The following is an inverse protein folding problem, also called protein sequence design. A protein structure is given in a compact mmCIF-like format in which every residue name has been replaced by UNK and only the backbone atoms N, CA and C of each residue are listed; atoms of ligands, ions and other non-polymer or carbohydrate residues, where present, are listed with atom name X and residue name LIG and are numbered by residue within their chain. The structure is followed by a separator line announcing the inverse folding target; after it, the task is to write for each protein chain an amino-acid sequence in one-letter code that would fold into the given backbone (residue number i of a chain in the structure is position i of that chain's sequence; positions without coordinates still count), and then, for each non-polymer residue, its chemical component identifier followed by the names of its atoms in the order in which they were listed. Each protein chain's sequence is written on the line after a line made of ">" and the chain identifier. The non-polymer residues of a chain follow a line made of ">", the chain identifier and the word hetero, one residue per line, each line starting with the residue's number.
data_IF_637497956718
#
_entry.id   IF_637497956718
#
_cell.length_a   1.000
_cell.length_b   1.000
_cell.length_c   1.000
_cell.angle_alpha   90.00
_cell.angle_beta   90.00
_cell.angle_gamma   90.00
#
_symmetry.space_group_name_H-M   'P 1'
#
loop_
_entity.id
_entity.type
_entity.pdbx_description
1 polymer ?
#
# COMPACT_ATOMS: atom_id res chain seq x y z
N UNK A 1 35.81 17.75 32.35
CA UNK A 1 34.70 17.59 32.38
C UNK A 1 33.78 18.43 31.79
N UNK A 2 33.72 17.82 30.44
CA UNK A 2 32.50 18.66 29.38
C UNK A 2 31.53 17.65 29.57
N UNK A 3 30.28 18.46 29.68
CA UNK A 3 28.91 17.43 29.88
C UNK A 3 28.46 16.82 28.41
N UNK A 4 28.11 15.59 28.32
CA UNK A 4 28.16 14.96 27.34
C UNK A 4 26.39 15.11 26.85
N UNK A 5 26.22 16.24 25.89
CA UNK A 5 25.01 16.22 26.02
C UNK A 5 24.10 15.28 24.51
N UNK A 6 23.48 14.46 25.41
CA UNK A 6 22.46 13.28 24.66
C UNK A 6 21.79 14.10 23.15
N UNK A 7 22.38 14.07 22.15
CA UNK A 7 21.67 14.45 20.90
C UNK A 7 20.30 13.90 20.92
N UNK A 8 19.07 14.44 20.89
CA UNK A 8 17.90 14.18 20.36
C UNK A 8 17.77 13.90 19.00
N UNK A 9 17.80 12.49 18.33
CA UNK A 9 18.27 12.37 16.92
C UNK A 9 16.76 12.12 16.51
N UNK A 10 16.67 13.41 15.59
CA UNK A 10 15.07 13.42 15.08
C UNK A 10 15.12 12.38 13.56
N UNK A 11 13.87 11.90 12.69
CA UNK A 11 14.39 11.82 11.44
C UNK A 11 15.01 12.55 10.57
N UNK A 12 15.08 13.80 10.90
CA UNK A 12 16.12 15.31 10.37
C UNK A 12 17.27 15.46 10.47
N UNK A 13 17.62 14.68 11.50
CA UNK A 13 19.26 15.03 12.22
C UNK A 13 20.38 13.41 12.21
N UNK A 14 19.72 12.51 11.57
CA UNK A 14 20.67 11.28 11.40
C UNK A 14 22.08 11.98 11.02
N UNK A 15 22.95 11.41 11.18
CA UNK A 15 24.41 11.81 10.52
C UNK A 15 24.18 11.12 9.28
N UNK A 16 24.45 11.77 7.96
CA UNK A 16 24.58 11.67 6.82
C UNK A 16 25.47 10.71 6.71
N UNK A 17 25.18 9.59 7.14
CA UNK A 17 26.37 8.60 6.81
C UNK A 17 26.68 7.98 5.02
N UNK A 18 27.47 8.54 4.62
CA UNK A 18 28.02 8.65 3.13
C UNK A 18 28.27 8.07 2.61
N UNK A 19 27.50 6.92 2.89
CA UNK A 19 27.81 5.38 2.45
C UNK A 19 26.46 4.74 1.77
N UNK A 20 26.20 3.48 1.16
CA UNK A 20 25.19 3.38 0.66
C UNK A 20 24.24 3.56 1.40
N UNK A 21 22.66 3.62 1.35
CA UNK A 21 21.90 3.29 1.98
C UNK A 21 21.80 1.28 1.72
N UNK A 22 21.60 0.61 3.12
CA UNK A 22 21.34 -0.98 2.88
C UNK A 22 20.09 -1.08 2.46
N UNK A 23 20.03 -2.52 1.96
CA UNK A 23 18.75 -2.77 1.19
C UNK A 23 17.84 -3.99 2.48
N UNK A 24 16.58 -3.06 2.14
CA UNK A 24 15.07 -3.49 2.40
C UNK A 24 14.46 -4.38 1.74
N UNK A 25 14.36 -6.17 2.32
CA UNK A 25 13.35 -6.94 1.98
C UNK A 25 12.79 -7.40 2.74
N UNK A 26 11.26 -7.11 2.36
CA UNK A 26 9.73 -7.62 3.56
C UNK A 26 9.36 -8.78 2.76
N UNK A 27 8.98 -9.68 4.15
CA UNK A 27 8.29 -10.90 4.27
C UNK A 27 6.82 -10.48 3.97
N UNK A 28 6.06 -9.92 3.07
CA UNK A 28 4.22 -9.87 3.38
C UNK A 28 3.25 -11.31 3.28
N UNK A 29 2.65 -11.26 4.39
CA UNK A 29 1.75 -12.36 4.50
C UNK A 29 0.37 -11.40 4.65
N UNK A 30 -0.76 -12.50 4.42
CA UNK A 30 -2.26 -12.36 5.11
C UNK A 30 -2.65 -12.46 5.91
N UNK A 31 -1.68 -13.25 6.67
CA UNK A 31 -2.01 -13.57 8.39
C UNK A 31 -1.24 -13.98 8.95
N UNK A 32 -1.11 -14.12 10.39
CA UNK A 32 -0.27 -14.68 11.37
C UNK A 32 -0.20 -15.85 10.92
N UNK A 33 0.94 -17.01 10.93
CA UNK A 33 0.92 -18.31 10.69
C UNK A 33 1.41 -18.85 9.45
N UNK A 34 1.20 -18.14 8.62
CA UNK A 34 1.63 -18.13 7.04
C UNK A 34 2.78 -18.29 6.85
N UNK A 35 3.82 -18.76 7.45
CA UNK A 35 5.18 -18.75 7.44
C UNK A 35 6.34 -17.44 7.39
N UNK A 36 6.10 -16.56 7.23
CA UNK A 36 6.63 -15.51 6.72
C UNK A 36 8.29 -15.54 7.34
N UNK A 37 8.58 -15.82 8.98
CA UNK A 37 9.49 -15.76 9.54
C UNK A 37 10.26 -17.23 9.55
N UNK A 38 9.88 -18.49 8.78
CA UNK A 38 10.79 -19.47 8.66
C UNK A 38 10.86 -19.62 7.63
N UNK A 39 10.42 -18.55 6.04
CA UNK A 39 10.92 -17.96 5.09
C UNK A 39 12.33 -17.10 5.08
N UNK A 40 12.08 -16.10 5.83
CA UNK A 40 12.50 -15.66 5.86
C UNK A 40 13.98 -15.76 6.64
N UNK A 41 13.88 -16.90 7.52
CA UNK A 41 15.38 -17.74 8.15
C UNK A 41 16.13 -18.69 7.24
N UNK A 42 15.05 -19.45 5.98
CA UNK A 42 15.48 -20.16 5.12
C UNK A 42 16.36 -19.43 4.33
N UNK A 43 15.96 -18.44 3.75
CA UNK A 43 16.85 -17.56 3.05
C UNK A 43 17.97 -16.69 3.46
N UNK A 44 17.74 -16.51 4.59
CA UNK A 44 19.19 -16.07 5.45
C UNK A 44 20.02 -17.25 5.63
N UNK A 45 19.74 -18.42 5.91
CA UNK A 45 20.57 -19.12 5.93
C UNK A 45 21.25 -19.69 4.52
N UNK A 46 20.33 -19.74 3.48
CA UNK A 46 21.04 -19.74 1.81
C UNK A 46 21.93 -18.81 1.97
N UNK A 47 21.60 -17.63 2.44
CA UNK A 47 23.06 -16.36 2.24
C UNK A 47 24.19 -17.06 3.00
N UNK A 48 23.75 -16.92 4.49
CA UNK A 48 25.15 -17.71 5.22
C UNK A 48 25.75 -18.99 4.56
N UNK A 49 25.09 -19.95 3.86
CA UNK A 49 25.94 -21.00 2.85
C UNK A 49 26.43 -20.40 1.84
N UNK A 50 26.29 -18.87 1.66
CA UNK A 50 27.30 -18.70 0.69
C UNK A 50 28.49 -17.41 0.58
N UNK A 51 28.36 -17.50 2.40
CA UNK A 51 29.43 -16.58 3.07
C UNK A 51 29.09 -15.64 3.62
N UNK A 52 27.33 -14.85 3.29
CA UNK A 52 26.96 -13.35 3.58
C UNK A 52 27.06 -13.70 5.35
N UNK A 53 27.69 -12.53 5.86
CA UNK A 53 27.18 -12.40 7.30
C UNK A 53 25.79 -12.04 7.55
N UNK A 54 25.49 -13.07 7.98
CA UNK A 54 24.06 -13.02 8.59
C UNK A 54 23.60 -12.49 9.84
N UNK A 55 22.88 -12.23 10.79
CA UNK A 55 22.53 -12.19 11.88
C UNK A 55 21.07 -11.87 12.16
N UNK A 56 20.34 -12.66 13.44
CA UNK A 56 19.26 -12.17 13.45
C UNK A 56 19.04 -11.21 14.48
N UNK A 57 18.64 -9.73 14.59
CA UNK A 57 18.21 -8.58 14.78
C UNK A 57 17.25 -8.92 16.21
N UNK A 58 16.08 -9.43 15.35
CA UNK A 58 15.06 -9.84 16.25
C UNK A 58 14.32 -11.39 15.93
N UNK A 59 13.79 -12.49 16.90
CA UNK A 59 13.33 -13.07 15.72
C UNK A 59 11.63 -13.53 16.86
N UNK A 60 10.87 -13.55 16.90
CA UNK A 60 9.40 -13.73 17.28
C UNK A 60 9.23 -15.37 16.85
N UNK A 61 9.37 -15.99 18.01
CA UNK A 61 8.77 -17.34 17.89
C UNK A 61 7.90 -18.12 18.42
N UNK A 62 7.12 -16.57 19.35
CA UNK A 62 5.82 -17.38 19.82
C UNK A 62 5.36 -18.71 20.37
N UNK A 63 6.46 -18.79 21.19
CA UNK A 63 6.88 -20.32 21.69
C UNK A 63 7.05 -21.28 20.34
N UNK A 64 7.15 -21.29 18.85
CA UNK A 64 7.11 -22.19 18.67
C UNK A 64 8.55 -22.93 18.39
N UNK A 65 8.72 -24.58 18.48
CA UNK A 65 9.68 -24.80 18.80
C UNK A 65 10.94 -25.13 17.58
N UNK A 66 10.07 -25.59 16.00
CA UNK A 66 10.15 -25.28 15.39
C UNK A 66 10.86 -23.94 14.69
N UNK A 67 10.20 -23.29 14.72
CA UNK A 67 11.06 -21.52 14.36
C UNK A 67 12.44 -21.25 15.29
N UNK A 68 12.28 -22.07 16.64
CA UNK A 68 13.66 -21.17 16.85
C UNK A 68 14.58 -22.59 16.27
N UNK A 69 14.53 -23.99 16.11
CA UNK A 69 15.08 -24.86 15.79
C UNK A 69 15.65 -24.01 14.45
N UNK A 70 14.69 -23.36 13.73
CA UNK A 70 15.24 -23.02 12.14
C UNK A 70 16.20 -22.02 12.51
N UNK A 71 16.24 -21.27 13.89
CA UNK A 71 17.16 -20.14 14.07
C UNK A 71 18.57 -20.57 14.10
N UNK A 72 19.05 -22.20 14.80
CA UNK A 72 19.99 -22.57 14.98
C UNK A 72 20.84 -22.16 13.81
N UNK A 73 22.09 -22.14 14.50
CA UNK A 73 23.05 -22.00 13.23
C UNK A 73 23.25 -20.35 12.86
N UNK A 74 21.96 -19.85 12.88
CA UNK A 74 22.41 -17.97 12.56
C UNK A 74 23.25 -17.47 14.33
N UNK A 75 23.84 -16.54 14.03
CA UNK A 75 24.19 -15.56 15.25
C UNK A 75 22.97 -14.65 15.52
N UNK A 76 22.67 -14.25 16.80
CA UNK A 76 21.33 -13.53 17.48
C UNK A 76 21.80 -12.87 18.13
N UNK A 77 21.90 -11.30 17.91
CA UNK A 77 22.14 -10.38 18.88
C UNK A 77 20.82 -10.53 20.28
N UNK A 78 21.72 -10.30 21.51
CA UNK A 78 21.10 -10.43 22.95
C UNK A 78 19.84 -9.19 22.57
N UNK A 79 18.81 -9.54 23.06
CA UNK A 79 18.10 -8.46 23.05
C UNK A 79 18.31 -7.40 24.14
N UNK A 80 17.86 -5.85 24.20
CA UNK A 80 17.96 -5.19 25.02
C UNK A 80 17.14 -5.12 26.00
N UNK A 81 16.82 -5.09 27.23
CA UNK A 81 16.17 -5.00 28.62
C UNK A 81 15.44 -4.02 28.94
N UNK A 82 14.40 -3.04 28.64
CA UNK A 82 13.65 -2.07 28.99
C UNK A 82 13.07 -2.45 30.51
N UNK A 83 12.95 -1.38 31.12
CA UNK A 83 11.99 -1.59 31.95
C UNK A 83 10.52 -0.88 32.45
N UNK A 84 9.12 -1.63 32.18
CA UNK A 84 7.73 -1.60 32.19
C UNK A 84 7.49 -1.52 33.52
N UNK A 85 6.95 -1.03 34.38
CA UNK A 85 6.79 -1.57 35.94
C UNK A 85 7.87 -2.05 36.76
N UNK A 86 7.26 -3.37 37.12
CA UNK A 86 8.42 -3.94 37.91
C UNK A 86 8.60 -5.26 36.94
N UNK A 87 8.14 -5.15 35.52
CA UNK A 87 8.70 -6.56 34.38
C UNK A 87 9.69 -5.34 33.62
N UNK A 88 10.76 -6.38 32.99
CA UNK A 88 11.80 -6.17 32.21
C UNK A 88 11.25 -6.47 30.90
N UNK A 89 11.15 -6.05 29.71
CA UNK A 89 10.80 -6.25 28.82
C UNK A 89 11.41 -6.59 27.55
N UNK A 90 11.76 -7.47 26.97
CA UNK A 90 12.79 -7.73 25.79
C UNK A 90 12.02 -6.79 24.14
N UNK A 91 13.40 -5.87 23.56
CA UNK A 91 13.64 -4.99 22.71
C UNK A 91 14.69 -5.68 21.60
N UNK A 92 14.20 -5.31 20.82
CA UNK A 92 15.67 -5.31 19.56
C UNK A 92 17.02 -4.15 19.67
N UNK A 93 18.05 -4.52 20.46
CA UNK A 93 19.08 -3.98 20.30
C UNK A 93 19.62 -3.53 19.10
N UNK A 94 19.38 -2.19 18.55
CA UNK A 94 19.85 -1.51 17.16
C UNK A 94 21.06 -0.84 17.26
N UNK A 95 21.87 -0.84 18.37
CA UNK A 95 22.83 0.12 18.81
C UNK A 95 24.20 -1.01 18.52
N UNK A 96 23.71 -2.13 19.35
CA UNK A 96 24.13 -3.53 18.71
C UNK A 96 24.35 -3.90 17.60
N UNK A 97 23.75 -4.34 17.10
CA UNK A 97 23.21 -4.28 15.70
C UNK A 97 24.82 -3.46 14.86
N UNK A 98 24.52 -1.99 15.07
CA UNK A 98 24.81 -1.25 14.00
C UNK A 98 26.96 -1.00 14.10
N UNK A 99 27.02 -1.69 15.33
CA UNK A 99 28.08 -1.97 15.96
C UNK A 99 28.80 -3.54 16.16
N UNK A 100 28.05 -4.44 15.47
CA UNK A 100 28.44 -5.48 14.64
C UNK A 100 28.30 -5.54 13.41
N UNK A 101 27.85 -4.33 12.64
CA UNK A 101 28.02 -4.26 11.39
C UNK A 101 28.04 -4.96 10.87
N UNK A 102 26.77 -6.45 10.69
CA UNK A 102 26.56 -7.63 9.68
C UNK A 102 26.44 -7.17 8.30
N UNK A 103 26.75 -8.06 7.28
CA UNK A 103 26.11 -7.66 5.45
C UNK A 103 24.30 -7.74 5.63
N UNK A 104 24.11 -8.88 6.68
CA UNK A 104 22.06 -8.69 7.00
C UNK A 104 22.03 -9.30 7.85
N UNK A 105 20.46 -8.30 8.39
CA UNK A 105 20.26 -8.29 9.71
C UNK A 105 18.59 -8.86 9.57
N UNK A 106 18.13 -9.79 9.93
CA UNK A 106 17.12 -10.55 9.85
C UNK A 106 15.81 -9.97 11.28
N UNK A 107 14.83 -9.32 10.81
CA UNK A 107 14.02 -8.28 11.73
C UNK A 107 12.57 -9.00 11.46
N UNK A 108 12.14 -9.25 13.07
CA UNK A 108 10.51 -10.06 12.76
C UNK A 108 9.79 -9.13 13.18
N UNK A 109 8.49 -8.90 12.73
CA UNK A 109 7.24 -7.84 13.31
C UNK A 109 7.54 -6.42 12.86
N UNK A 110 7.62 -6.27 11.87
CA UNK A 110 8.18 -4.83 11.25
C UNK A 110 7.42 -3.44 11.88
N UNK A 111 5.77 -4.54 12.31
CA UNK A 111 4.90 -3.42 12.42
C UNK A 111 5.04 -3.14 14.12
N UNK A 112 5.54 -3.99 14.96
CA UNK A 112 5.46 -3.71 16.41
C UNK A 112 5.79 -1.93 16.75
N UNK A 113 5.02 -2.12 17.75
CA UNK A 113 5.25 -1.14 18.79
C UNK A 113 6.37 -1.18 20.29
N UNK A 114 7.24 -0.25 19.90
CA UNK A 114 8.28 -0.38 20.93
C UNK A 114 7.97 -0.57 22.13
N UNK A 115 8.83 -0.90 23.01
CA UNK A 115 8.74 -0.62 24.62
C UNK A 115 8.38 0.59 25.19
N UNK A 116 7.59 1.25 25.72
CA UNK A 116 7.81 2.68 26.05
C UNK A 116 9.08 2.92 27.04
N UNK A 117 9.97 3.90 26.43
CA UNK A 117 11.19 4.19 27.02
C UNK A 117 12.23 3.99 26.09
N UNK A 118 11.58 2.94 24.49
CA UNK A 118 12.85 2.88 23.16
C UNK A 118 13.12 4.34 22.98
N UNK A 119 14.49 4.25 22.57
CA UNK A 119 14.48 5.70 21.68
C UNK A 119 13.67 6.03 20.41
N UNK A 120 12.67 5.15 20.24
CA UNK A 120 11.87 4.83 19.04
C UNK A 120 10.54 4.67 19.25
N UNK A 121 10.07 4.88 18.40
CA UNK A 121 8.21 4.40 18.79
C UNK A 121 7.80 3.12 18.26
N UNK A 122 7.82 2.78 17.08
CA UNK A 122 8.52 1.89 15.84
C UNK A 122 8.94 1.30 15.31
N UNK A 123 9.17 -0.20 14.84
CA UNK A 123 10.22 -1.34 14.64
C UNK A 123 10.86 -1.08 13.37
N UNK A 124 9.91 -0.08 13.02
CA UNK A 124 10.18 0.10 11.10
C UNK A 124 11.05 1.15 11.53
N UNK A 125 11.18 2.41 12.36
CA UNK A 125 11.76 3.09 12.62
C UNK A 125 13.43 2.61 12.67
N UNK A 126 13.70 1.60 13.86
CA UNK A 126 14.52 1.19 14.32
C UNK A 126 15.35 0.44 12.74
N UNK A 127 14.58 -0.18 11.92
CA UNK A 127 15.09 -0.37 10.64
C UNK A 127 15.71 0.21 9.78
N UNK A 128 14.68 1.55 9.50
CA UNK A 128 15.07 3.04 8.46
C UNK A 128 17.02 2.99 9.15
N UNK A 129 17.13 3.00 10.57
CA UNK A 129 18.23 3.92 10.90
C UNK A 129 19.60 2.28 10.72
N UNK A 130 19.22 1.06 10.89
CA UNK A 130 19.67 0.13 10.87
C UNK A 130 20.48 -0.26 8.68
N UNK A 131 19.05 -0.01 8.05
CA UNK A 131 19.52 0.45 6.74
C UNK A 131 20.26 1.96 6.51
N UNK A 132 19.95 2.64 7.14
CA UNK A 132 20.71 3.99 7.02
C UNK A 132 22.57 4.32 7.41
N UNK A 133 22.73 2.65 8.30
CA UNK A 133 23.86 2.35 8.51
C UNK A 133 24.55 1.82 7.34
N UNK A 134 24.09 1.43 6.16
CA UNK A 134 24.71 0.81 5.39
C UNK A 134 23.77 -0.37 5.50
N UNK A 135 23.38 -1.62 6.31
CA UNK A 135 23.49 -2.77 6.82
C UNK A 135 22.10 -3.55 5.62
N UNK A 136 21.97 -4.17 5.00
CA UNK A 136 20.82 -4.58 4.64
C UNK A 136 19.53 -5.62 5.85
N UNK A 137 18.79 -5.58 5.39
CA UNK A 137 17.54 -5.99 6.41
C UNK A 137 16.38 -6.61 5.89
N UNK A 138 16.80 -7.90 5.99
CA UNK A 138 15.49 -8.66 6.10
C UNK A 138 13.90 -8.57 6.93
N UNK A 139 12.99 -8.78 6.78
CA UNK A 139 11.85 -8.39 7.74
C UNK A 139 10.46 -8.96 7.46
N UNK A 140 9.90 -8.85 8.31
CA UNK A 140 8.38 -9.69 8.34
C UNK A 140 6.99 -9.10 8.79
N UNK A 141 6.00 -8.44 8.08
CA UNK A 141 5.13 -8.02 8.15
C UNK A 141 3.92 -9.04 8.03
N UNK A 142 2.58 -9.08 8.49
CA UNK A 142 0.94 -8.71 7.95
C UNK A 142 0.58 -7.69 6.95
N UNK A 143 -0.07 -7.86 6.36
CA UNK A 143 -0.71 -6.73 5.50
C UNK A 143 -1.96 -5.63 5.70
N UNK A 144 -2.59 -6.42 7.58
CA UNK A 144 -3.28 -5.86 8.45
C UNK A 144 -2.56 -4.80 8.52
N UNK A 145 -0.94 -4.40 8.64
CA UNK A 145 -0.66 -3.11 9.62
C UNK A 145 -0.73 -2.12 8.87
N UNK A 146 -1.08 -2.25 7.56
CA UNK A 146 -0.96 -1.31 6.77
C UNK A 146 -1.47 -0.17 7.33
N UNK A 147 -0.88 1.09 6.97
CA UNK A 147 -2.55 2.16 7.53
C UNK A 147 -3.74 2.39 6.54
N UNK A 148 -3.37 2.36 5.10
CA UNK A 148 -4.55 2.39 4.31
C UNK A 148 -5.26 0.79 4.27
N UNK A 149 -5.03 0.23 4.16
CA UNK A 149 -5.51 -1.23 4.74
C UNK A 149 -5.99 -1.33 6.26
N UNK A 150 -5.94 -0.85 6.64
CA UNK A 150 -6.25 -0.58 8.13
C UNK A 150 -8.39 -0.87 8.47
N UNK A 151 -8.81 0.29 8.01
CA UNK A 151 -10.06 -0.03 8.12
C UNK A 151 -10.90 -1.14 6.91
N UNK A 152 -10.28 -1.05 6.41
CA UNK A 152 -10.91 -2.52 5.05
C UNK A 152 -10.46 -3.85 6.24
N UNK A 153 -9.45 -4.04 6.72
CA UNK A 153 -8.99 -5.24 7.46
C UNK A 153 -10.10 -5.33 8.43
N UNK A 154 -10.15 -4.28 9.26
CA UNK A 154 -11.20 -4.07 10.39
C UNK A 154 -12.56 -4.73 9.88
N UNK A 155 -13.35 -3.95 9.42
CA UNK A 155 -14.69 -4.20 8.43
C UNK A 155 -14.97 -5.76 7.91
N UNK A 156 -13.65 -6.57 7.17
CA UNK A 156 -13.73 -8.02 6.92
C UNK A 156 -13.53 -8.74 7.94
N UNK A 157 -12.53 -8.43 9.41
CA UNK A 157 -12.45 -9.19 9.90
C UNK A 157 -13.34 -9.03 11.54
N UNK A 158 -14.29 -7.82 11.96
CA UNK A 158 -14.42 -7.65 12.78
C UNK A 158 -13.09 -6.96 14.29
N UNK A 159 -12.09 -6.91 13.69
CA UNK A 159 -10.89 -6.98 14.36
C UNK A 159 -10.49 -5.37 14.45
N UNK A 160 -10.16 -4.89 15.14
CA UNK A 160 -8.88 -3.08 15.07
C UNK A 160 -8.10 -3.43 15.52
N UNK A 161 -6.98 -3.51 14.64
CA UNK A 161 -5.24 -3.56 14.49
C UNK A 161 -4.98 -2.07 14.36
N UNK A 162 -4.21 -2.08 15.83
CA UNK A 162 -3.67 -1.23 16.50
C UNK A 162 -2.42 -0.59 16.11
N UNK A 163 -1.40 -1.96 15.85
CA UNK A 163 -0.07 -1.53 15.43
C UNK A 163 -0.29 -1.31 14.30
N UNK A 164 0.51 -0.40 13.39
CA UNK A 164 0.65 0.31 12.30
C UNK A 164 1.80 1.18 11.40
N UNK A 165 2.00 0.34 10.05
CA UNK A 165 2.91 0.69 9.73
C UNK A 165 2.70 1.61 8.15
N UNK A 166 3.05 3.11 7.96
CA UNK A 166 2.57 3.99 6.74
C UNK A 166 3.24 2.74 6.02
N UNK A 167 2.15 3.32 4.43
CA UNK A 167 2.47 2.49 3.20
C UNK A 167 3.94 3.04 2.24
N UNK A 168 4.60 3.78 2.57
CA UNK A 168 5.91 4.26 1.89
C UNK A 168 7.20 2.96 2.48
N UNK A 169 6.80 2.41 3.71
CA UNK A 169 7.77 1.44 3.69
C UNK A 169 8.16 0.43 3.14
N UNK A 170 7.01 0.28 2.35
CA UNK A 170 6.58 -0.91 1.23
C UNK A 170 7.14 -0.36 -0.08
N UNK A 171 7.00 0.98 -0.22
CA UNK A 171 6.91 1.44 -1.73
C UNK A 171 8.54 2.01 -1.86
N UNK A 172 9.32 2.13 -0.75
CA UNK A 172 10.86 2.49 -0.60
C UNK A 172 11.37 1.25 0.00
N UNK A 173 10.95 0.07 0.18
CA UNK A 173 11.48 -1.60 -0.08
C UNK A 173 12.58 -2.00 -1.28
N UNK A 174 13.68 -2.48 -1.30
CA UNK A 174 13.92 -2.74 -2.31
C UNK A 174 13.03 -3.80 -3.38
N UNK A 175 12.76 -4.94 -1.95
CA UNK A 175 11.78 -5.90 -2.67
C UNK A 175 10.74 -6.44 -1.43
N UNK A 176 9.72 -7.00 -2.14
CA UNK A 176 8.53 -7.16 -1.75
C UNK A 176 8.17 -8.61 -1.93
N UNK A 177 8.17 -9.89 -0.71
CA UNK A 177 7.96 -11.21 -1.54
C UNK A 177 6.26 -11.24 -0.48
N UNK A 178 5.71 -11.92 -1.34
CA UNK A 178 4.51 -12.62 -0.61
C UNK A 178 4.71 -14.15 -0.18
N UNK A 179 3.80 -14.41 1.16
CA UNK A 179 4.36 -15.13 1.47
C UNK A 179 3.03 -15.90 1.96
N UNK A 180 2.44 -16.98 1.01
CA UNK A 180 1.19 -17.13 0.97
C UNK A 180 1.11 -18.64 1.36
N UNK A 181 -0.16 -18.51 1.73
CA UNK A 181 -0.88 -20.17 2.10
C UNK A 181 -2.25 -20.11 1.97
N UNK A 182 -2.92 -21.20 2.06
CA UNK A 182 -4.02 -21.76 1.40
C UNK A 182 -5.10 -21.22 2.41
N UNK A 183 -6.23 -20.53 3.06
CA UNK A 183 -6.87 -20.23 4.23
C UNK A 183 -7.39 -22.08 4.88
N UNK A 184 -7.32 -23.06 3.91
CA UNK A 184 -7.90 -24.65 4.65
C UNK A 184 -5.59 -24.95 5.52
N UNK A 185 -5.16 -24.50 4.60
CA UNK A 185 -3.81 -24.30 5.58
C UNK A 185 -3.81 -23.89 6.95
N UNK A 186 -4.15 -22.44 6.60
CA UNK A 186 -3.63 -21.77 7.87
C UNK A 186 -4.92 -22.42 9.27
N UNK A 187 -6.13 -22.59 8.98
CA UNK A 187 -7.25 -23.19 9.79
C UNK A 187 -6.72 -24.55 10.59
N UNK A 188 -5.88 -25.35 9.69
CA UNK A 188 -5.55 -26.50 10.31
C UNK A 188 -4.24 -25.69 10.91
N UNK A 189 -3.02 -25.19 11.17
CA UNK A 189 -2.34 -24.86 11.89
C UNK A 189 -2.58 -24.09 12.76
N UNK A 190 -3.83 -23.05 12.90
CA UNK A 190 -4.40 -22.62 13.83
C UNK A 190 -5.07 -23.70 15.06
N UNK A 191 -5.63 -24.90 14.51
CA UNK A 191 -5.88 -25.98 15.19
C UNK A 191 -5.20 -26.67 16.05
N UNK A 192 -4.04 -26.90 15.03
CA UNK A 192 -2.98 -27.71 15.68
C UNK A 192 -2.35 -26.87 17.03
N UNK A 193 -2.34 -25.79 17.20
CA UNK A 193 -1.98 -24.33 18.05
C UNK A 193 -0.32 -24.33 17.79
N UNK A 194 -0.37 -24.19 16.26
CA UNK A 194 1.47 -23.47 15.77
C UNK A 194 1.11 -22.35 15.40
N UNK A 195 -0.09 -21.26 15.77
CA UNK A 195 -0.61 -20.10 15.74
C UNK A 195 -1.04 -19.25 16.77
N UNK A 196 -1.61 -19.33 17.66
CA UNK A 196 -2.10 -19.52 19.17
C UNK A 196 -1.63 -20.10 19.60
N UNK A 197 -1.98 -20.32 21.63
CA UNK A 197 -2.11 -20.73 22.39
C UNK A 197 -3.63 -21.04 22.43
N UNK A 198 -3.72 -22.39 22.70
CA UNK A 198 -5.35 -23.14 22.51
C UNK A 198 -6.08 -22.51 23.08
N UNK A 199 -5.69 -21.49 24.00
CA UNK A 199 -7.35 -20.31 24.59
C UNK A 199 -7.02 -19.39 23.93
N UNK A 200 -6.57 -19.10 22.54
CA UNK A 200 -7.02 -17.83 22.24
C UNK A 200 -7.59 -18.70 21.04
N UNK A 201 -7.65 -19.47 20.49
CA UNK A 201 -7.83 -20.41 19.30
C UNK A 201 -9.21 -19.95 18.57
N UNK A 202 -10.61 -20.88 20.09
CA UNK A 202 -12.12 -20.59 19.46
C UNK A 202 -12.35 -18.82 19.47
N UNK A 203 -11.60 -17.54 19.99
CA UNK A 203 -11.74 -16.33 19.53
C UNK A 203 -11.46 -15.63 18.50
N UNK A 204 -10.31 -16.39 18.03
CA UNK A 204 -9.56 -16.43 16.95
C UNK A 204 -10.21 -16.87 15.30
N UNK A 205 -10.99 -17.92 15.65
CA UNK A 205 -11.42 -18.84 14.60
C UNK A 205 -13.09 -18.35 14.38
N UNK A 206 -14.07 -17.43 15.54
CA UNK A 206 -15.00 -16.48 15.39
C UNK A 206 -14.80 -14.96 14.76
N UNK A 207 -13.44 -14.65 14.44
CA UNK A 207 -13.65 -13.13 14.46
C UNK A 207 -12.10 -13.61 12.71
N UNK A 208 -10.85 -13.12 13.64
CA UNK A 208 -9.94 -13.05 12.22
C UNK A 208 -9.53 -14.46 11.18
N UNK A 209 -9.86 -15.64 11.50
CA UNK A 209 -9.63 -16.81 10.98
C UNK A 209 -10.45 -17.66 10.37
N UNK A 210 -11.88 -16.79 10.23
CA UNK A 210 -13.05 -17.08 9.68
C UNK A 210 -12.05 -17.51 7.93
N UNK A 211 -13.03 -18.65 7.11
CA UNK A 211 -12.83 -18.91 6.10
C UNK A 211 -12.31 -17.83 5.06
N UNK A 212 -14.05 -17.20 5.39
CA UNK A 212 -14.63 -15.87 4.00
C UNK A 212 -13.26 -14.59 4.47
N UNK A 213 -12.90 -14.27 5.40
CA UNK A 213 -11.78 -13.60 5.81
C UNK A 213 -10.65 -13.79 5.35
N UNK A 214 -10.27 -14.96 5.42
CA UNK A 214 -8.88 -15.27 5.19
C UNK A 214 -8.28 -14.91 3.61
N UNK A 215 -9.56 -15.41 2.97
CA UNK A 215 -9.74 -15.27 1.66
C UNK A 215 -9.44 -14.07 0.89
N UNK A 216 -10.18 -13.20 1.93
CA UNK A 216 -10.33 -11.61 1.30
C UNK A 216 -9.11 -11.20 1.83
N UNK A 217 -8.10 -10.88 2.76
CA UNK A 217 -7.46 -10.41 2.86
C UNK A 217 -5.82 -11.50 2.51
N UNK A 218 -6.05 -12.82 2.05
CA UNK A 218 -5.53 -12.83 0.77
C UNK A 218 -5.45 -12.39 -0.46
N UNK A 219 -6.67 -12.11 -0.83
CA UNK A 219 -6.51 -11.50 -1.95
C UNK A 219 -6.29 -10.08 -2.35
N UNK A 220 -6.05 -9.56 -0.60
CA UNK A 220 -5.73 -7.63 -0.34
C UNK A 220 -4.13 -8.11 -0.61
N UNK A 221 -3.63 -9.34 0.39
CA UNK A 221 -1.89 -9.22 0.61
C UNK A 221 -1.48 -8.91 -0.80
N UNK A 222 -2.14 -9.79 -1.75
CA UNK A 222 -1.74 -10.51 -3.07
C UNK A 222 -2.10 -8.84 -4.21
N UNK A 223 -2.88 -8.41 -3.57
CA UNK A 223 -3.30 -7.03 -4.67
C UNK A 223 -2.40 -5.85 -4.71
N UNK A 224 -2.01 -5.89 -2.93
CA UNK A 224 -0.60 -5.01 -2.12
C UNK A 224 0.33 -5.03 -3.03
N UNK A 225 0.91 -6.59 -2.90
CA UNK A 225 2.13 -6.24 -3.34
C UNK A 225 2.20 -6.48 -5.08
N UNK A 226 1.20 -6.57 -5.77
CA UNK A 226 1.01 -6.35 -7.54
C UNK A 226 0.92 -4.85 -7.38
N UNK A 227 0.68 -3.95 -6.78
CA UNK A 227 0.29 -2.81 -6.36
C UNK A 227 1.72 -2.01 -6.66
N UNK A 228 2.49 -2.42 -5.93
CA UNK A 228 4.09 -1.83 -5.46
C UNK A 228 4.60 -2.63 -7.18
N UNK A 229 4.62 -3.49 -7.12
CA UNK A 229 5.48 -4.02 -8.77
C UNK A 229 5.39 -3.61 -9.72
N UNK A 230 3.86 -2.85 -9.93
CA UNK A 230 3.59 -2.15 -11.11
C UNK A 230 4.42 -0.76 -10.86
N UNK A 231 4.56 0.03 -9.69
CA UNK A 231 5.31 1.09 -9.51
C UNK A 231 7.17 1.22 -9.93
N UNK A 232 7.51 -0.18 -9.63
CA UNK A 232 8.74 -0.12 -10.10
C UNK A 232 8.55 -0.57 -11.38
N UNK A 233 7.92 -0.95 -11.87
CA UNK A 233 7.82 -1.05 -13.64
C UNK A 233 7.36 0.24 -13.78
N UNK A 234 7.02 1.25 -13.85
CA UNK A 234 7.05 2.82 -14.05
C UNK A 234 8.07 3.57 -14.24
N UNK A 235 9.02 2.78 -13.22
CA UNK A 235 10.60 3.53 -13.18
C UNK A 235 11.44 2.84 -14.23
N UNK A 236 10.92 1.91 -14.55
CA UNK A 236 12.05 0.92 -15.76
C UNK A 236 11.65 1.33 -16.85
N UNK A 237 10.28 0.96 -17.44
CA UNK A 237 9.64 0.55 -18.62
C UNK A 237 9.49 1.63 -19.64
N UNK A 238 10.22 1.33 -20.14
CA UNK A 238 10.26 2.63 -21.54
C UNK A 238 8.52 2.16 -22.48
N UNK A 239 7.80 3.26 -23.33
CA UNK A 239 6.69 3.16 -23.82
C UNK A 239 6.44 1.69 -24.40
N UNK A 240 5.08 1.30 -23.79
CA UNK A 240 4.78 -0.17 -24.67
C UNK A 240 3.55 -0.79 -24.68
N UNK A 241 3.71 -1.24 -22.77
CA UNK A 241 2.83 -2.46 -22.52
C UNK A 241 2.22 -1.51 -21.51
N UNK A 242 1.06 -1.14 -21.10
CA UNK A 242 -0.23 -0.48 -20.20
C UNK A 242 -0.73 -1.94 -19.55
N UNK A 243 0.47 -2.60 -18.72
CA UNK A 243 -0.50 -3.21 -17.92
C UNK A 243 -0.73 -2.69 -16.51
N UNK A 244 -1.91 -1.99 -16.09
CA UNK A 244 -2.10 -1.03 -15.02
C UNK A 244 -3.28 -2.43 -14.34
N UNK A 245 -2.61 -2.65 -13.29
CA UNK A 245 -3.36 -3.73 -11.92
C UNK A 245 -4.28 -2.92 -11.45
N UNK A 246 -4.03 -1.52 -11.17
CA UNK A 246 -4.73 -0.81 -10.25
C UNK A 246 -5.79 0.02 -11.47
N UNK A 247 -7.21 -0.24 -10.77
CA UNK A 247 -8.18 0.49 -11.65
C UNK A 247 -8.06 2.31 -11.33
N UNK A 248 -8.36 2.74 -12.32
CA UNK A 248 -8.61 4.62 -11.92
C UNK A 248 -9.35 4.72 -12.50
N UNK A 249 -10.18 5.70 -11.98
CA UNK A 249 -11.57 6.18 -12.39
C UNK A 249 -11.41 7.96 -12.90
N UNK A 250 -11.29 8.14 -14.37
CA UNK A 250 -11.62 9.41 -14.80
C UNK A 250 -13.12 10.12 -14.76
N UNK A 251 -13.87 11.08 -14.19
CA UNK A 251 -14.93 11.25 -14.46
C UNK A 251 -14.92 12.53 -15.69
N UNK A 252 -15.40 12.67 -16.76
CA UNK A 252 -15.78 13.53 -17.34
C UNK A 252 -16.91 14.72 -17.20
N UNK A 253 -15.99 15.82 -17.00
CA UNK A 253 -17.31 16.57 -16.67
C UNK A 253 -17.77 18.26 -17.41
N UNK A 254 -18.89 18.54 -17.43
CA UNK A 254 -19.09 19.62 -18.22
C UNK A 254 -19.99 20.51 -18.06
N UNK A 255 -20.16 21.83 -18.15
CA UNK A 255 -20.72 23.00 -17.39
C UNK A 255 -22.28 22.79 -17.44
N UNK A 256 -22.99 21.38 -17.84
CA UNK A 256 -24.15 21.08 -17.22
C UNK A 256 -24.46 20.89 -16.28
N UNK A 257 -25.55 21.06 -15.00
CA UNK A 257 -26.16 20.51 -14.03
C UNK A 257 -25.89 19.46 -13.70
N UNK A 258 -25.97 18.36 -14.67
CA UNK A 258 -25.86 16.91 -14.39
C UNK A 258 -24.72 16.59 -14.14
N UNK A 259 -23.28 17.03 -14.25
CA UNK A 259 -22.10 17.11 -14.07
C UNK A 259 -21.86 16.53 -12.43
N UNK A 260 -22.87 17.13 -11.74
CA UNK A 260 -22.43 17.27 -10.28
C UNK A 260 -23.31 15.43 -9.57
N UNK A 261 -23.74 15.11 -10.63
CA UNK A 261 -24.70 13.84 -10.25
C UNK A 261 -23.54 13.07 -11.00
N UNK A 262 -23.00 13.26 -12.00
CA UNK A 262 -22.23 12.11 -12.52
C UNK A 262 -21.17 12.14 -11.68
N UNK A 263 -20.08 13.36 -10.88
CA UNK A 263 -19.04 13.09 -10.24
C UNK A 263 -19.38 12.40 -8.74
N UNK A 264 -20.80 12.60 -8.31
CA UNK A 264 -21.10 11.67 -6.97
C UNK A 264 -20.86 9.87 -7.49
N UNK A 265 -21.35 9.61 -8.49
CA UNK A 265 -21.91 8.49 -9.14
C UNK A 265 -20.03 7.88 -9.35
N UNK A 266 -19.33 8.71 -10.32
CA UNK A 266 -18.17 8.15 -10.35
C UNK A 266 -17.02 8.25 -9.07
N UNK A 267 -17.71 9.29 -8.03
CA UNK A 267 -16.76 9.33 -6.46
C UNK A 267 -17.63 7.60 -5.66
N UNK A 268 -18.90 7.34 -6.20
CA UNK A 268 -18.76 5.97 -5.60
C UNK A 268 -18.04 4.64 -5.91
N UNK A 269 -18.04 4.66 -7.64
CA UNK A 269 -17.45 3.57 -8.56
C UNK A 269 -15.77 3.62 -7.80
N UNK A 270 -15.40 4.83 -7.65
CA UNK A 270 -14.06 4.85 -7.03
C UNK A 270 -13.96 4.20 -6.05
N UNK A 271 -14.73 4.80 -4.92
CA UNK A 271 -14.31 4.29 -3.40
C UNK A 271 -14.71 2.48 -3.30
N UNK A 272 -15.56 2.33 -4.35
CA UNK A 272 -15.96 0.71 -4.32
C UNK A 272 -14.73 0.04 -4.77
N UNK A 273 -14.02 0.71 -5.79
CA UNK A 273 -13.00 -0.09 -6.49
C UNK A 273 -11.70 0.30 -5.69
N UNK A 274 -11.64 0.93 -4.88
CA UNK A 274 -10.65 1.58 -3.58
C UNK A 274 -9.25 2.31 -4.55
N UNK A 275 -10.05 2.95 -5.58
CA UNK A 275 -9.30 3.60 -6.95
C UNK A 275 -8.95 5.11 -7.13
N UNK A 276 -7.80 5.62 -7.32
CA UNK A 276 -7.84 6.94 -7.20
C UNK A 276 -8.73 7.53 -8.22
N UNK A 277 -9.25 8.62 -8.35
CA UNK A 277 -10.43 9.33 -8.33
C UNK A 277 -10.33 10.80 -9.30
N UNK A 278 -10.13 10.72 -10.42
CA UNK A 278 -9.42 11.89 -11.51
C UNK A 278 -11.21 12.46 -11.60
N UNK A 279 -10.91 13.92 -12.14
CA UNK A 279 -12.00 14.27 -12.56
C UNK A 279 -11.28 15.43 -14.07
N UNK A 280 -11.95 15.47 -15.05
CA UNK A 280 -11.40 16.27 -16.04
C UNK A 280 -12.56 17.14 -16.76
N UNK A 281 -12.00 18.59 -16.66
CA UNK A 281 -12.71 19.74 -17.75
C UNK A 281 -12.12 20.19 -18.63
N UNK A 282 -13.28 20.21 -19.82
CA UNK A 282 -12.15 20.67 -21.18
C UNK A 282 -12.65 21.65 -21.34
N UNK A 283 -12.02 22.79 -21.62
CA UNK A 283 -12.41 24.45 -21.80
C UNK A 283 -12.23 24.32 -23.65
N UNK A 284 -12.94 24.76 -24.28
CA UNK A 284 -13.39 25.02 -25.81
C UNK A 284 -12.60 26.43 -25.49
N UNK A 285 -11.58 26.79 -26.24
CA UNK A 285 -10.71 28.12 -26.48
C UNK A 285 -11.56 29.21 -26.96
N UNK A 286 -12.31 28.85 -28.02
CA UNK A 286 -13.23 29.48 -28.67
C UNK A 286 -14.69 29.97 -27.93
N UNK A 287 -14.67 29.40 -26.90
CA UNK A 287 -16.04 29.70 -26.01
C UNK A 287 -15.48 30.20 -24.60
N UNK A 288 -15.72 31.52 -24.41
CA UNK A 288 -15.76 31.88 -22.99
C UNK A 288 -17.34 30.99 -21.95
N UNK A 289 -16.91 30.72 -20.84
CA UNK A 289 -17.90 30.18 -19.95
C UNK A 289 -18.16 31.66 -19.81
N UNK A 290 -20.04 31.56 -19.20
CA UNK A 290 -20.29 32.61 -18.53
C UNK A 290 -20.75 32.25 -16.70
N UNK A 291 -21.09 33.92 -16.35
CA UNK A 291 -20.17 33.11 -14.78
C UNK A 291 -21.15 32.21 -14.23
N UNK A 292 -22.17 31.92 -14.65
CA UNK A 292 -22.91 30.68 -14.14
C UNK A 292 -22.46 29.11 -14.11
N UNK A 293 -21.81 29.17 -15.75
CA UNK A 293 -20.68 28.11 -15.85
C UNK A 293 -19.66 27.39 -15.06
N UNK A 294 -19.09 29.03 -15.07
CA UNK A 294 -17.62 29.08 -14.39
C UNK A 294 -18.14 28.11 -13.05
N UNK A 295 -19.31 29.10 -12.46
CA UNK A 295 -19.41 28.90 -11.29
C UNK A 295 -19.62 27.29 -10.83
N UNK A 296 -20.60 26.47 -11.84
CA UNK A 296 -20.44 25.40 -11.98
C UNK A 296 -19.98 24.35 -12.07
N UNK A 297 -18.31 24.68 -12.46
CA UNK A 297 -16.90 23.61 -12.71
C UNK A 297 -16.06 24.42 -11.10
N UNK A 298 -16.67 25.47 -10.90
CA UNK A 298 -15.47 25.27 -9.72
C UNK A 298 -16.26 24.73 -8.31
N UNK A 299 -17.65 24.55 -8.40
CA UNK A 299 -18.47 23.51 -7.78
C UNK A 299 -17.49 22.32 -7.59
N UNK A 300 -17.66 21.30 -9.28
CA UNK A 300 -17.06 20.28 -9.33
C UNK A 300 -15.94 20.67 -8.83
N UNK A 301 -14.77 20.91 -8.76
CA UNK A 301 -13.76 21.09 -8.71
C UNK A 301 -13.65 20.99 -6.77
N UNK A 302 -14.52 21.91 -5.93
CA UNK A 302 -14.34 21.68 -4.88
C UNK A 302 -15.08 20.92 -3.98
N UNK A 303 -16.37 19.31 -4.89
CA UNK A 303 -16.86 18.11 -4.57
C UNK A 303 -15.65 17.15 -4.79
N UNK A 304 -14.43 17.46 -6.12
CA UNK A 304 -13.47 16.41 -6.21
C UNK A 304 -12.62 16.67 -4.92
N UNK A 305 -12.33 17.72 -4.83
CA UNK A 305 -11.72 17.66 -3.41
C UNK A 305 -11.89 17.07 -2.20
N UNK A 306 -13.57 17.24 -1.85
CA UNK A 306 -14.26 16.81 -0.83
C UNK A 306 -13.90 14.80 -1.01
N UNK A 307 -14.03 14.71 -2.27
CA UNK A 307 -14.08 13.52 -2.45
C UNK A 307 -12.32 12.80 -2.87
N UNK A 308 -11.93 13.71 -2.13
CA UNK A 308 -10.45 13.44 -2.07
C UNK A 308 -9.56 13.17 -3.78
N UNK A 309 -10.42 13.75 -4.62
CA UNK A 309 -9.99 13.35 -6.28
C UNK A 309 -8.73 14.35 -6.68
N UNK A 310 -8.76 14.22 -7.66
CA UNK A 310 -7.51 15.22 -8.49
C UNK A 310 -8.11 15.81 -9.36
N UNK A 311 -8.67 16.93 -9.41
CA UNK A 311 -9.36 17.87 -10.71
C UNK A 311 -8.21 18.25 -11.46
N UNK A 312 -8.48 17.88 -13.12
CA UNK A 312 -7.55 18.52 -14.55
C UNK A 312 -8.62 19.19 -14.61
N UNK A 313 -7.65 20.65 -14.87
CA UNK A 313 -8.33 21.18 -16.22
C UNK A 313 -7.93 21.52 -17.23
N UNK A 314 -8.16 20.77 -18.72
CA UNK A 314 -7.79 21.33 -19.97
C UNK A 314 -8.30 22.25 -20.90
N UNK A 315 -7.21 22.68 -21.84
CA UNK A 315 -8.01 23.90 -22.82
C UNK A 315 -7.61 23.09 -24.27
N UNK A 316 -8.80 22.76 -24.89
CA UNK A 316 -9.21 21.87 -26.27
C UNK A 316 -10.02 22.16 -27.02
N UNK A 317 -9.96 22.17 -28.22
CA UNK A 317 -10.96 21.89 -29.39
C UNK A 317 -11.50 20.44 -29.89
N UNK A 318 -10.44 19.56 -29.47
CA UNK A 318 -11.01 18.27 -29.80
C UNK A 318 -11.21 17.29 -28.05
N UNK A 319 -12.09 17.23 -27.68
CA UNK A 319 -12.16 16.59 -26.51
C UNK A 319 -12.02 15.15 -26.42
N UNK A 320 -12.10 14.42 -27.36
CA UNK A 320 -12.20 13.47 -27.22
C UNK A 320 -10.45 13.11 -27.61
N UNK A 321 -9.68 13.79 -28.08
CA UNK A 321 -8.29 13.45 -28.05
C UNK A 321 -7.76 13.72 -26.85
N UNK A 322 -8.06 14.80 -26.08
CA UNK A 322 -7.60 15.34 -25.13
C UNK A 322 -8.37 14.40 -23.68
N UNK A 323 -9.37 13.54 -23.91
CA UNK A 323 -9.92 12.83 -22.90
C UNK A 323 -8.52 11.37 -23.32
N UNK A 324 -8.26 10.60 -24.13
CA UNK A 324 -7.38 9.93 -24.51
C UNK A 324 -5.82 10.18 -23.92
N UNK A 325 -5.39 11.46 -24.09
CA UNK A 325 -4.42 11.81 -23.95
C UNK A 325 -3.98 12.21 -22.13
N UNK A 326 -5.31 12.10 -21.25
CA UNK A 326 -5.28 12.53 -20.06
C UNK A 326 -5.27 10.94 -19.69
N UNK A 327 -6.30 10.46 -20.15
CA UNK A 327 -6.18 8.56 -19.95
C UNK A 327 -4.92 8.37 -20.16
N UNK A 328 -4.17 8.35 -21.03
CA UNK A 328 -2.50 8.01 -21.23
C UNK A 328 -1.92 8.31 -19.47
N UNK A 329 -1.62 9.56 -19.80
CA UNK A 329 -0.95 10.13 -18.82
C UNK A 329 -1.51 9.78 -17.33
N UNK A 330 -2.32 9.50 -16.77
CA UNK A 330 -2.69 9.58 -15.74
C UNK A 330 -3.59 7.76 -15.44
N UNK A 331 -3.24 6.63 -16.87
CA UNK A 331 -3.13 5.50 -16.99
C UNK A 331 -4.43 5.07 -16.41
N UNK A 332 -5.70 5.74 -16.78
CA UNK A 332 -7.39 5.29 -16.71
C UNK A 332 -7.36 4.09 -17.12
N UNK A 333 -7.97 3.51 -16.10
CA UNK A 333 -9.02 2.15 -16.69
C UNK A 333 -10.19 2.25 -17.04
N UNK A 334 -11.30 3.34 -15.97
CA UNK A 334 -12.37 3.32 -16.17
C UNK A 334 -13.03 4.53 -16.25
N UNK A 335 -13.58 5.07 -17.34
CA UNK A 335 -14.15 6.49 -17.81
C UNK A 335 -15.35 6.15 -17.38
N UNK A 336 -15.87 7.21 -16.56
CA UNK A 336 -17.44 7.98 -16.73
C UNK A 336 -17.71 9.40 -17.68
N UNK A 337 -18.07 9.06 -18.21
CA UNK A 337 -19.54 10.24 -19.16
C UNK A 337 -20.86 10.24 -19.03
N UNK A 338 -21.26 11.55 -18.70
CA UNK A 338 -22.63 11.59 -19.01
C UNK A 338 -23.17 11.53 -20.58
N UNK A 339 -24.48 10.95 -20.56
CA UNK A 339 -25.34 10.80 -22.24
C UNK A 339 -25.41 12.08 -22.18
N UNK A 340 -24.81 12.57 -23.54
CA UNK A 340 -24.80 13.88 -24.37
C UNK A 340 -26.39 14.11 -24.71
N UNK A 341 -26.35 15.57 -24.64
CA UNK A 341 -28.24 16.45 -23.81
C UNK A 341 -27.74 16.56 -25.58
N UNK A 342 -27.20 16.38 -26.87
CA UNK A 342 -27.78 17.17 -28.00
C UNK A 342 -28.70 17.09 -28.60
N UNK A 343 -29.55 17.50 -29.56
CA UNK A 343 -30.19 17.23 -30.25
C UNK A 343 -30.07 15.69 -31.14
N UNK A 344 -31.23 15.31 -31.08
CA UNK A 344 -31.31 13.90 -32.07
C UNK A 344 -30.40 14.11 -33.29
N UNK A 345 -30.87 15.05 -33.69
CA UNK A 345 -30.48 15.79 -35.52
C UNK A 345 -28.89 16.09 -35.82
N UNK A 346 -28.23 16.61 -34.44
CA UNK A 346 -26.71 16.83 -34.59
C UNK A 346 -25.77 15.70 -34.61
N UNK A 347 -27.20 14.80 -33.55
CA UNK A 347 -25.95 13.31 -33.40
C UNK A 347 -26.15 12.73 -34.77
N UNK A 348 -26.94 12.49 -35.86
CA UNK A 348 -26.86 11.91 -37.04
C UNK A 348 -25.88 12.69 -37.90
N UNK A 349 -24.95 13.93 -38.19
CA UNK A 349 -24.35 14.94 -38.94
C UNK A 349 -22.77 14.56 -38.68
N UNK A 350 -22.70 14.15 -36.88
CA UNK A 350 -21.31 13.84 -36.43
C UNK A 350 -21.44 12.56 -36.07
N UNK A 351 -19.76 12.12 -36.07
CA UNK A 351 -19.56 11.00 -35.16
C UNK A 351 -19.59 10.78 -33.96
N UNK A 352 -20.42 10.30 -33.06
CA UNK A 352 -20.59 10.67 -31.35
C UNK A 352 -19.33 10.78 -30.50
N UNK A 353 -19.15 11.43 -29.88
CA UNK A 353 -18.11 11.39 -29.18
C UNK A 353 -17.66 9.90 -28.48
N UNK A 354 -18.51 9.42 -27.94
CA UNK A 354 -18.69 7.70 -27.27
C UNK A 354 -18.32 7.12 -28.44
N UNK A 355 -18.36 7.28 -29.97
CA UNK A 355 -17.86 6.52 -31.09
C UNK A 355 -16.32 7.10 -31.28
N UNK A 356 -15.83 7.91 -31.42
CA UNK A 356 -14.44 8.56 -31.44
C UNK A 356 -13.71 8.26 -29.73
N UNK A 357 -14.42 8.03 -28.85
CA UNK A 357 -13.77 7.57 -27.94
C UNK A 357 -13.25 6.25 -27.55
N UNK A 358 -14.27 5.42 -27.71
CA UNK A 358 -14.23 4.03 -28.13
C UNK A 358 -13.43 3.73 -29.37
N UNK A 359 -13.05 4.29 -30.32
CA UNK A 359 -11.66 4.31 -31.17
C UNK A 359 -10.81 4.29 -30.58
N UNK A 360 -10.23 5.14 -29.65
CA UNK A 360 -8.96 6.15 -29.06
C UNK A 360 -8.73 5.50 -28.36
N UNK A 361 -9.66 4.58 -27.54
CA UNK A 361 -9.36 4.10 -26.00
C UNK A 361 -9.36 2.75 -26.17
N UNK A 362 -7.98 2.25 -26.43
CA UNK A 362 -8.15 0.43 -26.57
C UNK A 362 -7.56 0.39 -24.95
N UNK A 363 -8.62 -0.59 -24.43
CA UNK A 363 -8.45 -1.55 -22.93
C UNK A 363 -8.79 -0.21 -21.71
N UNK A 364 -9.93 0.19 -21.83
CA UNK A 364 -10.29 1.26 -20.80
C UNK A 364 -12.50 0.99 -20.83
N UNK A 365 -12.79 0.59 -20.06
CA UNK A 365 -14.19 0.62 -19.57
C UNK A 365 -14.80 1.70 -19.37
N UNK A 366 -15.44 2.16 -20.83
CA UNK A 366 -16.27 3.51 -20.42
C UNK A 366 -18.46 3.03 -19.94
N UNK A 367 -18.06 4.17 -18.80
CA UNK A 367 -19.11 4.00 -18.29
C UNK A 367 -20.18 5.53 -18.38
N UNK A 368 -21.59 4.85 -19.34
CA UNK A 368 -22.30 5.63 -19.73
C UNK A 368 -23.67 6.14 -18.80
N UNK A 369 -23.97 6.99 -18.09
CA UNK A 369 -24.65 7.29 -16.96
C UNK A 369 -25.69 7.83 -17.69
N UNK A 370 -26.94 7.61 -18.17
CA UNK A 370 -28.38 8.39 -18.29
C UNK A 370 -28.58 9.27 -17.32
N UNK A 371 -28.65 11.01 -17.65
CA UNK A 371 -28.96 12.05 -16.84
C UNK A 371 -30.10 12.41 -17.25
N UNK A 372 -30.73 11.90 -16.30
CA UNK A 372 -32.08 12.02 -16.34
C UNK A 372 -32.96 13.24 -16.55
N UNK A 373 -33.50 13.78 -17.87
CA UNK A 373 -34.79 15.05 -17.80
C UNK A 373 -35.14 15.49 -16.90
N UNK A 374 -34.51 16.42 -16.15
CA UNK A 374 -35.48 17.21 -15.24
C UNK A 374 -36.12 18.05 -16.17
#
# INVERSE_FOLDING_TARGET
>A
MIPSSEIQLTPANYPLYSGRRGKHKIFIGMAPGVGKTYRMLEEGHGLKQEGIDVVIGLLETHERKETAEKAAGLEIIPPHLLPRGDLMLPEMDTQAIIHRSPELVLVDELAHTNVRGSLREKRYEDVEVILAAGLDVYSTMNVQHLESLNNIVARITGVVVRERVPDRILEVADDVVVVDVTPEILEKRLLEGKIYTHEKIPQALDNFFQRRNLIALRELALREVADNVEEDAIASTSKGQICSVQERVLVCVSTYPNSVQLLRRGARLAGYMNAPFYVLFVANPDRFLTKEESLHVDICEQLCKEFAGNFVRATSSNIAQTISEVAEKYRITQIVIGESQRSRWEILLKVSLTQKLMRLLKNIDLHIIPTGKS
#
